data_IF_854388027039
#
_entry.id   IF_854388027039
#
_cell.length_a   1.000
_cell.length_b   1.000
_cell.length_c   1.000
_cell.angle_alpha   90.00
_cell.angle_beta   90.00
_cell.angle_gamma   90.00
#
_symmetry.space_group_name_H-M   'P 1'
#
loop_
_entity.id
_entity.type
_entity.pdbx_description
1 polymer ?
#
# COMPACT_ATOMS: atom_id res chain seq x y z
N UNK A 1 -10.50 -0.36 9.40
CA UNK A 1 -8.94 -0.76 9.04
C UNK A 1 -8.41 -0.64 7.60
N UNK A 2 -8.10 0.75 7.37
CA UNK A 2 -7.60 1.31 5.92
C UNK A 2 -6.51 0.50 5.83
N UNK A 3 -5.48 0.83 6.52
CA UNK A 3 -4.63 0.30 6.21
C UNK A 3 -4.40 -1.48 6.03
N UNK A 4 -4.92 -2.46 6.55
CA UNK A 4 -4.67 -3.62 6.20
C UNK A 4 -5.53 -3.81 5.01
N UNK A 5 -6.66 -3.53 4.58
CA UNK A 5 -7.03 -3.03 3.33
C UNK A 5 -6.27 -2.65 2.09
N UNK A 6 -5.57 -1.53 2.18
CA UNK A 6 -4.24 -1.04 1.12
C UNK A 6 -3.46 -2.03 1.05
N UNK A 7 -2.50 -2.55 2.16
CA UNK A 7 -1.67 -3.72 1.92
C UNK A 7 -2.09 -4.72 1.39
N UNK A 8 -3.37 -5.66 1.38
CA UNK A 8 -3.95 -6.87 0.36
C UNK A 8 -3.82 -5.91 -1.08
N UNK A 9 -4.55 -4.85 -1.37
CA UNK A 9 -4.58 -3.87 -2.33
C UNK A 9 -3.11 -3.86 -3.55
N UNK A 10 -1.96 -3.86 -2.28
CA UNK A 10 -0.64 -3.52 -2.38
C UNK A 10 -0.25 -4.82 -3.12
N UNK A 11 0.00 -5.93 -1.94
CA UNK A 11 0.21 -7.69 -2.37
C UNK A 11 -0.89 -8.03 -3.80
N UNK A 12 -1.69 -7.87 -3.83
CA UNK A 12 -2.16 -7.89 -5.19
C UNK A 12 -1.95 -6.99 -6.24
N UNK A 13 -0.68 -6.35 -6.29
CA UNK A 13 -0.63 -5.49 -7.32
C UNK A 13 -1.19 -5.00 -8.16
N UNK A 14 -2.59 -4.38 -7.20
CA UNK A 14 -4.03 -3.72 -7.72
C UNK A 14 -3.46 -1.74 -7.01
N UNK A 15 -2.37 -1.86 -6.63
CA UNK A 15 -2.23 -0.08 -5.81
C UNK A 15 -0.98 -0.22 -6.20
N UNK A 16 -0.39 0.64 -6.69
CA UNK A 16 0.98 1.39 -7.33
C UNK A 16 0.97 2.50 -5.90
N UNK A 17 2.86 2.89 -6.16
CA UNK A 17 2.84 3.89 -5.21
C UNK A 17 2.65 4.99 -5.04
N UNK A 18 2.58 5.25 -6.29
CA UNK A 18 2.22 6.71 -6.58
C UNK A 18 0.85 6.96 -6.10
N UNK A 19 -0.37 5.85 -6.08
CA UNK A 19 -2.06 5.76 -5.30
C UNK A 19 -1.51 5.84 -4.26
N UNK A 20 -0.84 4.84 -3.25
CA UNK A 20 -0.20 4.85 -2.12
C UNK A 20 -0.06 6.16 -1.52
N UNK A 21 0.86 6.79 -1.97
CA UNK A 21 1.49 7.87 -1.37
C UNK A 21 0.49 9.27 -1.66
N UNK A 22 -0.06 9.06 -2.59
CA UNK A 22 -1.84 10.37 -2.46
C UNK A 22 -2.56 10.35 -1.65
N UNK A 23 -2.51 8.42 -0.70
CA UNK A 23 -3.53 8.62 0.40
C UNK A 23 -2.98 9.12 1.88
N UNK A 24 -1.56 9.54 1.43
CA UNK A 24 -0.87 10.00 2.76
C UNK A 24 -1.43 11.74 2.77
N UNK A 25 -1.32 12.12 3.94
CA UNK A 25 -1.61 11.63 5.25
C UNK A 25 -3.35 11.55 5.47
N UNK A 26 -4.04 11.25 4.42
CA UNK A 26 -5.46 11.74 4.66
C UNK A 26 -5.94 10.12 5.12
N UNK A 27 -5.55 9.17 4.74
CA UNK A 27 -5.73 7.53 5.02
C UNK A 27 -4.96 6.78 5.65
N UNK A 28 -3.77 7.18 5.69
CA UNK A 28 -2.61 6.56 6.31
C UNK A 28 -1.53 7.26 6.45
N UNK A 29 -0.68 7.24 7.40
CA UNK A 29 0.68 7.71 7.54
C UNK A 29 1.76 7.62 6.55
N UNK A 30 3.16 8.56 7.13
CA UNK A 30 4.13 8.20 5.80
C UNK A 30 4.61 6.96 6.14
N UNK A 31 4.78 6.60 7.38
CA UNK A 31 5.47 5.55 7.93
C UNK A 31 4.46 4.25 7.31
N UNK A 32 3.25 4.20 7.65
CA UNK A 32 2.10 2.89 7.00
C UNK A 32 2.44 3.03 5.41
N UNK A 33 2.32 4.17 4.57
CA UNK A 33 2.86 3.90 3.38
C UNK A 33 4.32 3.20 3.21
N UNK A 34 5.11 3.75 3.81
CA UNK A 34 6.53 2.71 3.59
C UNK A 34 6.73 1.64 4.23
N UNK A 35 5.82 1.19 5.24
CA UNK A 35 6.12 -0.55 5.22
C UNK A 35 5.00 -1.16 4.60
N UNK A 36 4.10 -0.78 4.06
CA UNK A 36 3.14 -1.63 2.95
C UNK A 36 4.20 -1.58 1.53
N UNK A 37 4.93 -0.42 1.26
CA UNK A 37 5.73 -0.58 -0.04
C UNK A 37 6.92 -1.38 0.71
N UNK A 38 7.18 -1.40 1.51
CA UNK A 38 8.75 -2.42 2.22
C UNK A 38 8.12 -3.82 1.77
N UNK A 39 6.68 -4.28 1.84
CA UNK A 39 6.06 -5.72 1.53
C UNK A 39 5.84 -6.11 -0.04
N UNK A 40 6.65 -7.18 -0.23
CA UNK A 40 6.65 -7.93 -1.73
C UNK A 40 5.17 -7.78 -2.26
N UNK A 41 5.08 -7.33 -3.43
CA UNK A 41 3.68 -7.50 -4.24
C UNK A 41 3.80 -9.24 -5.29
N UNK A 42 2.70 -9.63 -4.49
CA UNK A 42 2.41 -11.17 -5.15
C UNK A 42 1.78 -10.94 -7.21
N UNK A 43 3.29 -10.58 -7.24
CA UNK A 43 3.32 -10.66 -9.22
C UNK A 43 2.99 -12.13 -9.13
N UNK A 44 1.96 -12.93 -9.11
CA UNK A 44 1.57 -14.29 -9.69
C UNK A 44 2.30 -14.22 -11.33
N UNK A 45 3.17 -15.22 -11.31
CA UNK A 45 4.07 -15.45 -12.53
C UNK A 45 3.10 -16.48 -13.41
#
# INVERSE_FOLDING_TARGET
MFYDLLLTLWQENNLSEDRLRKLVPMFITVEQADEIIAHPQNTEE
#
